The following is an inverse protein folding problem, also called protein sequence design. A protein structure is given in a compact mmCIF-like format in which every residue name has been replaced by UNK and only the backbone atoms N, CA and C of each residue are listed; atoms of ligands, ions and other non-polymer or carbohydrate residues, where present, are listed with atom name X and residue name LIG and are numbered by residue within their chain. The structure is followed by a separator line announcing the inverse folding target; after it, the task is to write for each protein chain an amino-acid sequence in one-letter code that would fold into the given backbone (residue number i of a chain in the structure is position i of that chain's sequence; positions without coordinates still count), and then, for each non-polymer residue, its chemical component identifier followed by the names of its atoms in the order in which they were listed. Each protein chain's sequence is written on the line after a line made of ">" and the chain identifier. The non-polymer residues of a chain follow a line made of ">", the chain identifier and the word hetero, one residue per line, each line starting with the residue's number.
data_IF_747280117646
#
_entry.id   IF_747280117646
#
_cell.length_a   1.000
_cell.length_b   1.000
_cell.length_c   1.000
_cell.angle_alpha   90.00
_cell.angle_beta   90.00
_cell.angle_gamma   90.00
#
_symmetry.space_group_name_H-M   'P 1'
#
loop_
_entity.id
_entity.type
_entity.pdbx_description
1 polymer ?
2 polymer ?
#
# COMPACT_ATOMS: atom_id res chain seq x y z
N UNK A 1 4.28 -10.34 9.36
CA UNK A 1 3.75 -10.40 7.99
C UNK A 1 2.23 -10.52 8.05
N UNK A 2 1.60 -10.90 6.93
CA UNK A 2 0.13 -10.98 6.88
C UNK A 2 -0.45 -12.09 5.97
N UNK A 3 -1.65 -12.58 6.36
CA UNK A 3 -2.38 -13.61 5.61
C UNK A 3 -3.82 -13.07 5.48
N UNK A 4 -4.34 -13.03 4.25
CA UNK A 4 -5.68 -12.49 4.05
C UNK A 4 -6.55 -13.58 3.46
N UNK A 5 -7.70 -13.80 4.07
CA UNK A 5 -8.60 -14.82 3.55
C UNK A 5 -9.96 -14.16 3.64
N UNK A 6 -10.87 -14.31 2.67
CA UNK A 6 -10.70 -15.17 1.48
C UNK A 6 -10.05 -14.44 0.30
N UNK A 7 -9.72 -15.19 -0.76
CA UNK A 7 -9.10 -14.62 -1.94
C UNK A 7 -10.17 -13.93 -2.79
N UNK A 8 -11.28 -14.62 -3.05
CA UNK A 8 -12.35 -14.03 -3.87
C UNK A 8 -13.57 -13.93 -2.96
N UNK A 9 -14.46 -12.97 -3.24
CA UNK A 9 -15.63 -12.80 -2.38
C UNK A 9 -16.81 -12.32 -3.23
N UNK A 10 -17.63 -13.27 -3.67
CA UNK A 10 -18.80 -12.89 -4.44
C UNK A 10 -19.87 -12.45 -3.47
N UNK A 11 -20.43 -11.27 -3.70
CA UNK A 11 -21.44 -10.82 -2.77
C UNK A 11 -22.53 -10.06 -3.49
N UNK A 12 -23.75 -10.09 -2.97
CA UNK A 12 -24.86 -9.46 -3.67
C UNK A 12 -25.01 -8.06 -3.10
N UNK A 13 -25.58 -7.16 -3.87
CA UNK A 13 -25.74 -5.79 -3.37
C UNK A 13 -26.64 -5.84 -2.15
N UNK A 14 -26.30 -5.08 -1.13
CA UNK A 14 -27.12 -5.10 0.07
C UNK A 14 -26.51 -6.07 1.09
N UNK A 15 -25.81 -7.10 0.61
CA UNK A 15 -25.23 -8.11 1.50
C UNK A 15 -24.16 -7.50 2.39
N UNK A 16 -23.73 -8.30 3.36
CA UNK A 16 -22.66 -7.85 4.23
C UNK A 16 -21.48 -8.70 3.83
N UNK A 17 -20.28 -8.18 4.06
CA UNK A 17 -19.14 -9.00 3.79
C UNK A 17 -18.07 -8.78 4.86
N UNK A 18 -17.17 -9.75 5.03
CA UNK A 18 -16.14 -9.66 6.07
C UNK A 18 -14.86 -10.18 5.43
N UNK A 19 -13.78 -9.39 5.54
CA UNK A 19 -12.48 -9.85 5.06
C UNK A 19 -11.55 -9.78 6.27
N UNK A 20 -10.75 -10.82 6.50
CA UNK A 20 -9.93 -10.85 7.72
C UNK A 20 -8.44 -11.02 7.41
N UNK A 21 -7.61 -10.59 8.35
CA UNK A 21 -6.18 -10.80 8.21
C UNK A 21 -5.61 -11.28 9.53
N UNK A 22 -4.49 -11.98 9.41
CA UNK A 22 -3.85 -12.55 10.59
C UNK A 22 -2.35 -12.31 10.53
N UNK A 23 -1.78 -11.89 11.65
CA UNK A 23 -0.39 -11.47 11.69
C UNK A 23 0.41 -12.54 12.40
N UNK A 24 1.71 -12.32 12.51
CA UNK A 24 2.56 -13.36 13.07
C UNK A 24 2.94 -12.99 14.49
N UNK A 25 2.93 -11.71 14.79
CA UNK A 25 3.13 -11.34 16.19
C UNK A 25 1.86 -10.59 16.49
N UNK A 26 1.66 -10.20 17.73
CA UNK A 26 0.49 -9.38 18.05
C UNK A 26 0.87 -8.00 17.61
N UNK A 27 -0.05 -7.33 16.93
CA UNK A 27 0.34 -6.12 16.23
C UNK A 27 -0.35 -4.90 16.81
N UNK A 28 -1.11 -5.14 17.86
CA UNK A 28 -1.54 -4.04 18.73
C UNK A 28 -2.48 -3.06 18.06
N UNK A 29 -3.31 -3.57 17.18
CA UNK A 29 -4.32 -2.73 16.52
C UNK A 29 -3.73 -1.80 15.48
N UNK A 30 -2.49 -1.99 15.12
CA UNK A 30 -1.93 -1.05 14.16
C UNK A 30 -2.03 -1.81 12.85
N UNK A 31 -3.17 -1.72 12.19
CA UNK A 31 -3.30 -2.32 10.86
C UNK A 31 -4.25 -1.39 10.14
N UNK A 32 -4.25 -1.38 8.82
CA UNK A 32 -5.07 -0.43 8.08
C UNK A 32 -5.67 -1.23 6.93
N UNK A 33 -6.68 -0.66 6.27
CA UNK A 33 -7.37 -1.38 5.19
C UNK A 33 -7.45 -0.47 3.95
N UNK A 34 -7.08 -1.01 2.79
CA UNK A 34 -7.06 -0.21 1.57
C UNK A 34 -8.00 -0.83 0.54
N UNK A 35 -8.57 0.03 -0.30
CA UNK A 35 -9.47 -0.42 -1.35
C UNK A 35 -8.78 0.03 -2.64
N UNK A 36 -8.50 -0.87 -3.57
CA UNK A 36 -7.92 -0.42 -4.83
C UNK A 36 -9.02 -0.65 -5.84
N UNK A 37 -9.76 0.41 -6.14
CA UNK A 37 -10.81 0.28 -7.14
C UNK A 37 -10.12 -0.03 -8.45
N UNK A 38 -10.74 -0.71 -9.40
CA UNK A 38 -10.07 -1.06 -10.63
C UNK A 38 -9.61 0.18 -11.41
N UNK A 39 -8.35 0.10 -11.85
CA UNK A 39 -7.79 1.17 -12.68
C UNK A 39 -7.43 2.42 -11.89
N UNK A 40 -7.11 2.24 -10.61
CA UNK A 40 -6.79 3.41 -9.79
C UNK A 40 -5.80 2.96 -8.74
N UNK A 41 -5.28 3.96 -8.03
CA UNK A 41 -4.32 3.69 -6.97
C UNK A 41 -5.15 3.25 -5.79
N UNK A 42 -4.55 2.66 -4.76
CA UNK A 42 -5.30 2.21 -3.61
C UNK A 42 -5.72 3.43 -2.80
N UNK A 43 -6.67 3.25 -1.89
CA UNK A 43 -7.11 4.37 -1.08
C UNK A 43 -7.36 3.84 0.33
N UNK A 44 -7.25 4.74 1.30
CA UNK A 44 -7.40 4.34 2.70
C UNK A 44 -8.87 4.30 3.10
N UNK A 45 -9.20 3.34 3.97
CA UNK A 45 -10.56 3.22 4.46
C UNK A 45 -10.50 3.33 5.99
N UNK A 46 -9.77 2.42 6.63
CA UNK A 46 -9.70 2.42 8.10
C UNK A 46 -8.22 2.34 8.50
N UNK A 47 -7.84 3.02 9.59
CA UNK A 47 -6.46 2.97 10.06
C UNK A 47 -6.54 2.81 11.57
N UNK A 48 -5.52 2.20 12.16
CA UNK A 48 -5.60 1.82 13.58
C UNK A 48 -6.76 0.87 13.78
N UNK A 49 -6.88 -0.14 12.93
CA UNK A 49 -7.90 -1.18 13.13
C UNK A 49 -9.33 -0.79 12.80
N UNK A 50 -9.81 0.32 13.33
CA UNK A 50 -11.22 0.61 13.23
C UNK A 50 -11.43 2.09 13.00
N UNK A 51 -10.40 2.91 13.07
CA UNK A 51 -10.64 4.34 12.92
C UNK A 51 -10.89 4.66 11.45
N UNK A 52 -12.09 5.13 11.15
CA UNK A 52 -12.47 5.41 9.77
C UNK A 52 -11.83 6.72 9.37
N UNK A 53 -10.97 6.71 8.37
CA UNK A 53 -10.39 7.97 7.89
C UNK A 53 -11.44 8.73 7.10
N UNK A 54 -11.47 10.03 7.23
CA UNK A 54 -12.54 10.81 6.61
C UNK A 54 -12.72 10.68 5.10
N UNK A 55 -14.02 10.80 4.81
CA UNK A 55 -14.58 10.56 3.49
C UNK A 55 -15.17 9.15 3.35
N UNK A 56 -14.74 8.21 4.19
CA UNK A 56 -15.22 6.83 4.04
C UNK A 56 -16.60 6.74 4.66
N UNK A 57 -17.58 6.12 4.00
CA UNK A 57 -18.92 6.00 4.54
C UNK A 57 -18.91 4.95 5.64
N UNK A 58 -19.83 5.10 6.59
CA UNK A 58 -19.86 4.21 7.76
C UNK A 58 -20.27 2.77 7.48
N UNK A 59 -20.47 2.38 6.22
CA UNK A 59 -20.79 0.99 5.96
C UNK A 59 -19.55 0.13 6.17
N UNK A 60 -18.40 0.79 6.26
CA UNK A 60 -17.14 0.10 6.52
C UNK A 60 -16.77 0.27 7.98
N UNK A 61 -16.34 -0.83 8.59
CA UNK A 61 -15.93 -0.78 9.99
C UNK A 61 -14.79 -1.78 10.16
N UNK A 62 -13.91 -1.53 11.13
CA UNK A 62 -12.80 -2.47 11.33
C UNK A 62 -12.76 -2.92 12.79
N UNK A 63 -12.15 -4.09 13.04
CA UNK A 63 -12.06 -4.59 14.41
C UNK A 63 -10.95 -5.63 14.39
N UNK A 64 -10.62 -6.18 15.56
CA UNK A 64 -9.60 -7.22 15.60
C UNK A 64 -8.80 -7.21 16.90
N UNK A 65 -8.21 -8.37 17.23
CA UNK A 65 -7.45 -8.49 18.48
C UNK A 65 -6.25 -9.40 18.28
N UNK A 66 -5.15 -9.06 18.96
CA UNK A 66 -3.96 -9.91 18.92
C UNK A 66 -3.39 -10.01 17.51
N UNK A 67 -3.89 -10.98 16.74
CA UNK A 67 -3.36 -11.15 15.40
C UNK A 67 -4.43 -11.19 14.34
N UNK A 68 -5.71 -11.08 14.68
CA UNK A 68 -6.72 -11.22 13.64
C UNK A 68 -7.54 -9.95 13.58
N UNK A 69 -7.70 -9.39 12.38
CA UNK A 69 -8.42 -8.14 12.24
C UNK A 69 -9.41 -8.36 11.10
N UNK A 70 -10.55 -7.70 11.16
CA UNK A 70 -11.57 -7.94 10.14
C UNK A 70 -12.14 -6.61 9.65
N UNK A 71 -12.42 -6.55 8.35
CA UNK A 71 -13.09 -5.39 7.77
C UNK A 71 -14.49 -5.89 7.46
N UNK A 72 -15.48 -5.07 7.79
CA UNK A 72 -16.87 -5.46 7.54
C UNK A 72 -17.56 -4.35 6.75
N UNK A 73 -18.34 -4.77 5.75
CA UNK A 73 -19.14 -3.84 4.97
C UNK A 73 -20.56 -4.30 5.25
N UNK A 74 -21.37 -3.46 5.88
CA UNK A 74 -22.71 -3.87 6.27
C UNK A 74 -23.62 -4.02 5.07
N UNK A 75 -23.56 -3.06 4.13
CA UNK A 75 -24.54 -3.09 3.04
C UNK A 75 -23.62 -2.84 1.87
N UNK A 76 -23.40 -3.85 1.04
CA UNK A 76 -22.46 -3.67 -0.06
C UNK A 76 -23.15 -2.87 -1.14
N UNK A 77 -22.47 -1.82 -1.60
CA UNK A 77 -23.02 -1.01 -2.68
C UNK A 77 -22.14 -1.25 -3.90
N UNK A 78 -22.61 -0.75 -5.05
CA UNK A 78 -21.92 -0.99 -6.32
C UNK A 78 -20.50 -0.44 -6.33
N UNK A 79 -20.30 0.76 -5.78
CA UNK A 79 -18.97 1.36 -5.82
C UNK A 79 -17.91 0.57 -5.05
N UNK A 80 -18.32 -0.35 -4.17
CA UNK A 80 -17.35 -1.07 -3.35
C UNK A 80 -16.58 -2.23 -4.03
N UNK A 81 -16.74 -2.47 -5.34
CA UNK A 81 -15.99 -3.55 -6.04
C UNK A 81 -14.57 -3.12 -6.13
N UNK A 82 -13.67 -4.10 -5.99
CA UNK A 82 -12.27 -3.94 -6.29
C UNK A 82 -11.50 -4.83 -5.34
N UNK A 83 -10.20 -4.60 -5.13
CA UNK A 83 -9.41 -5.51 -4.27
C UNK A 83 -9.08 -4.79 -2.98
N UNK A 84 -9.33 -5.48 -1.86
CA UNK A 84 -9.06 -4.88 -0.56
C UNK A 84 -7.73 -5.47 -0.08
N UNK A 85 -7.01 -4.69 0.73
CA UNK A 85 -5.69 -5.11 1.21
C UNK A 85 -5.63 -4.68 2.67
N UNK A 86 -5.11 -5.54 3.55
CA UNK A 86 -4.91 -5.08 4.92
C UNK A 86 -3.43 -4.74 4.96
N UNK A 87 -2.97 -4.09 6.01
CA UNK A 87 -1.55 -3.77 6.06
C UNK A 87 -1.23 -3.53 7.54
N UNK A 88 -0.15 -4.09 8.06
CA UNK A 88 0.23 -3.78 9.46
C UNK A 88 1.32 -2.71 9.58
N UNK A 89 1.38 -2.04 10.73
CA UNK A 89 2.41 -1.03 10.98
C UNK A 89 2.83 -1.29 12.41
N UNK A 90 2.99 -2.54 12.71
CA UNK A 90 3.39 -2.83 14.07
C UNK A 90 4.90 -2.81 14.06
N UNK A 91 5.48 -3.28 12.97
CA UNK A 91 6.93 -3.30 12.94
C UNK A 91 7.28 -3.14 11.48
N UNK A 92 8.31 -2.36 11.23
CA UNK A 92 8.79 -2.19 9.88
C UNK A 92 9.39 -3.52 9.48
N UNK A 93 9.23 -3.86 8.24
CA UNK A 93 8.74 -2.88 7.31
C UNK A 93 7.27 -3.17 7.11
N UNK A 94 6.55 -2.19 6.60
CA UNK A 94 5.10 -2.30 6.52
C UNK A 94 4.76 -3.42 5.55
N UNK A 95 3.89 -4.35 5.94
CA UNK A 95 3.61 -5.47 5.06
C UNK A 95 2.11 -5.60 4.87
N UNK A 96 1.80 -5.91 3.61
CA UNK A 96 0.43 -5.86 3.09
C UNK A 96 -0.08 -7.29 2.96
N UNK A 97 -1.40 -7.43 2.99
CA UNK A 97 -1.98 -8.76 2.83
C UNK A 97 -2.10 -8.99 1.34
N UNK A 98 -2.26 -10.26 0.94
CA UNK A 98 -2.27 -10.59 -0.49
C UNK A 98 -3.48 -10.07 -1.27
N UNK A 99 -4.54 -9.66 -0.58
CA UNK A 99 -5.68 -9.08 -1.30
C UNK A 99 -6.89 -10.03 -1.38
N UNK A 100 -8.08 -9.40 -1.36
CA UNK A 100 -9.36 -10.13 -1.45
C UNK A 100 -10.18 -9.38 -2.51
N UNK A 101 -10.44 -10.00 -3.66
CA UNK A 101 -11.23 -9.32 -4.68
C UNK A 101 -12.72 -9.48 -4.42
N UNK A 102 -13.40 -8.35 -4.30
CA UNK A 102 -14.85 -8.36 -4.08
C UNK A 102 -15.52 -8.16 -5.43
N UNK A 103 -16.36 -9.12 -5.80
CA UNK A 103 -17.09 -8.98 -7.05
C UNK A 103 -18.57 -8.96 -6.73
N UNK A 104 -19.26 -8.10 -7.46
CA UNK A 104 -20.69 -7.93 -7.30
C UNK A 104 -21.47 -9.03 -8.00
N UNK A 105 -22.28 -9.76 -7.25
CA UNK A 105 -23.12 -10.80 -7.82
C UNK A 105 -24.31 -10.08 -8.42
N UNK A 106 -24.58 -10.37 -9.69
CA UNK A 106 -25.63 -9.64 -10.40
C UNK A 106 -26.50 -10.68 -11.11
N UNK A 107 -27.57 -10.24 -11.77
CA UNK A 107 -28.36 -11.20 -12.52
C UNK A 107 -27.68 -11.56 -13.83
N UNK B 1 7.44 9.88 -11.41
CA UNK B 1 8.09 9.81 -12.72
C UNK B 1 9.47 9.14 -12.62
N UNK B 2 10.09 8.97 -13.80
CA UNK B 2 11.39 8.29 -13.87
C UNK B 2 11.27 6.83 -14.33
N UNK B 3 10.06 6.44 -14.70
CA UNK B 3 9.89 5.02 -15.02
C UNK B 3 10.28 4.63 -16.39
N UNK B 4 9.75 3.50 -16.89
CA UNK B 4 10.03 3.02 -18.25
C UNK B 4 10.66 1.66 -18.37
N UNK B 5 11.11 1.39 -19.59
CA UNK B 5 11.65 0.07 -19.88
C UNK B 5 13.14 0.11 -19.58
N UNK B 6 13.64 -0.94 -18.94
CA UNK B 6 15.07 -1.02 -18.72
C UNK B 6 15.54 -2.46 -18.79
N UNK B 7 16.77 -2.65 -19.23
CA UNK B 7 17.26 -4.01 -19.43
C UNK B 7 17.80 -4.48 -18.09
N UNK B 8 17.69 -5.76 -17.78
CA UNK B 8 18.14 -6.32 -16.51
C UNK B 8 19.57 -5.90 -16.17
N UNK B 9 19.69 -5.30 -14.98
CA UNK B 9 20.98 -4.88 -14.46
C UNK B 9 21.04 -3.37 -14.56
N UNK B 10 20.09 -2.79 -15.27
CA UNK B 10 20.20 -1.35 -15.41
C UNK B 10 19.89 -0.61 -14.13
N UNK B 11 19.91 0.72 -14.21
CA UNK B 11 19.67 1.51 -13.02
C UNK B 11 18.60 2.53 -13.38
N UNK B 12 18.01 3.15 -12.37
CA UNK B 12 16.88 4.04 -12.64
C UNK B 12 16.62 4.86 -11.38
N UNK B 13 16.15 6.09 -11.54
CA UNK B 13 15.85 6.91 -10.37
C UNK B 13 14.42 7.42 -10.53
N UNK B 14 13.58 7.07 -9.56
CA UNK B 14 12.14 7.28 -9.58
C UNK B 14 12.04 8.64 -8.77
N UNK B 15 11.09 9.54 -9.07
CA UNK B 15 10.95 10.73 -8.22
C UNK B 15 9.52 10.73 -7.70
N UNK B 16 9.24 11.70 -6.83
CA UNK B 16 7.90 11.85 -6.30
C UNK B 16 7.76 13.24 -5.71
N UNK B 17 6.91 14.00 -6.40
CA UNK B 17 6.72 15.40 -6.04
C UNK B 17 5.51 15.60 -5.12
N UNK B 18 5.78 16.13 -3.94
CA UNK B 18 4.72 16.30 -2.96
C UNK B 18 4.23 17.73 -2.92
N UNK B 19 2.95 17.89 -2.59
CA UNK B 19 2.40 19.22 -2.48
C UNK B 19 1.14 19.03 -1.69
N UNK B 20 1.02 20.13 -0.97
CA UNK B 20 -0.21 20.59 -0.34
C UNK B 20 0.14 20.79 1.13
N UNK B 21 1.20 20.15 1.55
CA UNK B 21 1.25 19.79 2.96
C UNK B 21 2.59 20.23 3.49
N UNK B 22 2.87 20.07 4.77
CA UNK B 22 4.21 20.40 5.23
C UNK B 22 5.03 19.12 5.08
N UNK B 23 5.91 19.13 4.08
CA UNK B 23 6.63 17.93 3.62
C UNK B 23 7.29 17.10 4.71
N UNK B 24 7.82 17.79 5.70
CA UNK B 24 8.68 17.13 6.68
C UNK B 24 7.88 16.74 7.90
N UNK B 25 6.58 16.87 7.81
CA UNK B 25 5.79 16.42 8.94
C UNK B 25 5.53 14.95 8.68
N UNK B 26 5.88 14.44 7.49
CA UNK B 26 5.41 13.10 7.16
C UNK B 26 6.46 12.30 6.40
N UNK B 27 6.49 11.01 6.68
CA UNK B 27 7.47 10.10 6.09
C UNK B 27 6.99 9.66 4.71
N UNK B 28 7.78 9.58 3.66
CA UNK B 28 7.21 9.09 2.40
C UNK B 28 7.65 7.63 2.21
N UNK B 29 6.84 6.73 1.67
CA UNK B 29 7.31 5.33 1.53
C UNK B 29 7.04 4.76 0.14
N UNK B 30 7.96 3.91 -0.34
CA UNK B 30 7.87 3.44 -1.73
C UNK B 30 7.24 2.06 -1.69
N UNK B 31 6.12 1.91 -2.40
CA UNK B 31 5.41 0.64 -2.41
C UNK B 31 5.15 0.27 -3.86
N UNK B 32 5.39 -0.97 -4.25
CA UNK B 32 5.08 -1.32 -5.64
C UNK B 32 3.94 -2.31 -5.79
N UNK B 33 3.40 -2.39 -7.01
CA UNK B 33 2.35 -3.35 -7.30
C UNK B 33 2.71 -4.05 -8.61
N UNK B 34 2.89 -5.37 -8.51
CA UNK B 34 3.33 -6.18 -9.64
C UNK B 34 2.17 -6.41 -10.58
N UNK B 35 2.46 -6.83 -11.82
CA UNK B 35 1.43 -7.05 -12.85
C UNK B 35 0.34 -8.03 -12.37
N UNK B 36 0.71 -8.95 -11.48
CA UNK B 36 -0.29 -9.89 -10.98
C UNK B 36 -0.99 -9.31 -9.76
N UNK B 37 -0.93 -7.99 -9.62
CA UNK B 37 -1.68 -7.25 -8.61
C UNK B 37 -1.15 -7.35 -7.18
N UNK B 38 0.01 -7.97 -6.97
CA UNK B 38 0.48 -8.12 -5.58
C UNK B 38 1.19 -6.84 -5.13
N UNK B 39 1.00 -6.46 -3.87
CA UNK B 39 1.62 -5.21 -3.39
C UNK B 39 2.86 -5.51 -2.55
N UNK B 40 3.95 -4.77 -2.76
CA UNK B 40 5.13 -5.01 -1.93
C UNK B 40 5.74 -3.73 -1.38
N UNK B 41 6.25 -3.83 -0.16
CA UNK B 41 6.93 -2.68 0.45
C UNK B 41 8.35 -2.67 -0.09
N UNK B 42 8.73 -1.51 -0.62
CA UNK B 42 10.06 -1.37 -1.18
C UNK B 42 11.00 -0.69 -0.19
N UNK B 43 10.62 0.46 0.37
CA UNK B 43 11.54 1.12 1.29
C UNK B 43 10.87 2.23 2.11
N UNK B 44 11.59 2.67 3.15
CA UNK B 44 11.11 3.69 4.12
C UNK B 44 12.22 4.66 4.45
N UNK B 45 11.93 5.96 4.36
CA UNK B 45 12.97 6.97 4.59
C UNK B 45 12.30 7.95 5.47
N UNK B 46 13.12 8.47 6.34
CA UNK B 46 12.66 9.57 7.13
C UNK B 46 13.43 10.72 6.54
N UNK B 47 12.66 11.67 6.04
CA UNK B 47 13.25 12.63 5.14
C UNK B 47 14.09 13.61 6.00
N UNK B 48 13.69 13.88 7.24
CA UNK B 48 14.42 14.82 8.07
C UNK B 48 15.73 14.28 8.65
N UNK B 49 15.86 12.96 8.78
CA UNK B 49 17.08 12.47 9.42
C UNK B 49 17.90 11.68 8.43
N UNK B 50 17.32 11.35 7.29
CA UNK B 50 18.10 10.67 6.27
C UNK B 50 18.00 9.15 6.37
N UNK B 51 17.24 8.65 7.32
CA UNK B 51 17.38 7.23 7.65
C UNK B 51 16.55 6.32 6.75
N UNK B 52 17.19 5.30 6.20
CA UNK B 52 16.54 4.43 5.21
C UNK B 52 16.52 2.95 5.64
N UNK B 53 15.40 2.25 5.39
CA UNK B 53 15.24 0.81 5.72
C UNK B 53 14.49 0.08 4.55
N UNK B 54 14.55 -1.28 4.42
CA UNK B 54 14.27 -1.98 3.14
C UNK B 54 14.04 -3.48 3.45
N UNK B 55 13.32 -4.21 2.60
CA UNK B 55 13.34 -5.65 2.83
C UNK B 55 14.54 -6.26 2.16
N UNK B 56 14.75 -7.57 2.33
CA UNK B 56 15.94 -8.17 1.73
C UNK B 56 15.86 -8.06 0.23
N UNK B 57 14.62 -8.20 -0.24
CA UNK B 57 14.31 -8.13 -1.66
C UNK B 57 15.13 -7.10 -2.40
N UNK B 58 15.25 -5.90 -1.84
CA UNK B 58 15.95 -4.89 -2.60
C UNK B 58 17.15 -4.36 -1.84
N UNK B 59 17.38 -4.93 -0.66
CA UNK B 59 18.48 -4.53 0.21
C UNK B 59 19.77 -4.43 -0.57
N UNK B 60 20.44 -3.29 -0.44
CA UNK B 60 21.71 -3.15 -1.14
C UNK B 60 21.57 -2.75 -2.61
N UNK B 61 20.36 -2.62 -3.15
CA UNK B 61 20.25 -2.26 -4.56
C UNK B 61 19.44 -1.00 -4.72
N UNK B 62 18.40 -0.87 -3.92
CA UNK B 62 17.63 0.35 -4.00
C UNK B 62 18.04 1.30 -2.90
N UNK B 63 17.87 2.60 -3.14
CA UNK B 63 18.32 3.56 -2.15
C UNK B 63 17.35 4.71 -2.11
N UNK B 64 16.59 4.76 -1.05
CA UNK B 64 15.64 5.83 -0.93
C UNK B 64 16.23 7.06 -0.31
N UNK B 65 15.70 8.22 -0.71
CA UNK B 65 16.32 9.46 -0.28
C UNK B 65 15.30 10.56 -0.48
N UNK B 66 15.58 11.73 0.10
CA UNK B 66 14.64 12.84 -0.07
C UNK B 66 15.31 14.21 0.07
N UNK B 67 14.52 15.23 -0.31
CA UNK B 67 14.99 16.60 -0.28
C UNK B 67 13.86 17.36 0.39
N UNK B 68 14.02 17.62 1.69
CA UNK B 68 13.00 18.36 2.43
C UNK B 68 12.81 19.77 1.88
N UNK B 69 13.83 20.28 1.19
CA UNK B 69 13.76 21.63 0.63
C UNK B 69 12.95 21.67 -0.66
N UNK B 70 13.26 20.78 -1.61
CA UNK B 70 12.59 20.82 -2.90
C UNK B 70 11.35 19.94 -2.85
N UNK B 71 11.06 19.31 -1.71
CA UNK B 71 9.87 18.46 -1.64
C UNK B 71 9.93 17.36 -2.69
N UNK B 72 10.94 16.49 -2.54
CA UNK B 72 11.14 15.42 -3.50
C UNK B 72 11.45 14.13 -2.74
N UNK B 73 10.84 13.04 -3.22
CA UNK B 73 11.21 11.72 -2.70
C UNK B 73 11.88 10.98 -3.86
N UNK B 74 12.96 10.25 -3.55
CA UNK B 74 13.68 9.54 -4.61
C UNK B 74 13.81 8.04 -4.31
N UNK B 75 13.88 7.27 -5.40
CA UNK B 75 14.15 5.84 -5.31
C UNK B 75 15.22 5.58 -6.37
N UNK B 76 16.39 5.11 -5.95
CA UNK B 76 17.46 4.87 -6.91
C UNK B 76 17.74 3.38 -7.03
N UNK B 77 17.28 2.79 -8.10
CA UNK B 77 17.25 1.35 -8.23
C UNK B 77 18.49 1.02 -9.04
N UNK B 78 19.19 0.00 -8.58
CA UNK B 78 20.45 -0.38 -9.21
C UNK B 78 20.47 -1.89 -9.36
N UNK B 79 21.04 -2.38 -10.46
CA UNK B 79 21.17 -3.82 -10.64
C UNK B 79 19.79 -4.41 -10.79
N UNK B 80 18.94 -3.69 -11.52
CA UNK B 80 17.55 -4.12 -11.67
C UNK B 80 17.39 -5.58 -12.07
N UNK B 81 16.39 -6.24 -11.50
CA UNK B 81 16.12 -7.65 -11.80
C UNK B 81 14.78 -7.65 -12.53
N UNK B 82 14.38 -8.76 -13.18
CA UNK B 82 13.12 -8.91 -13.90
C UNK B 82 11.96 -8.75 -12.94
N UNK B 83 12.18 -9.18 -11.69
CA UNK B 83 11.13 -9.13 -10.68
C UNK B 83 10.82 -7.73 -10.16
N UNK B 84 11.54 -6.70 -10.63
CA UNK B 84 11.30 -5.38 -10.09
C UNK B 84 10.24 -4.73 -10.95
N UNK B 85 9.90 -5.38 -12.06
CA UNK B 85 8.84 -4.87 -12.93
C UNK B 85 7.59 -4.65 -12.10
N UNK B 86 7.03 -3.44 -12.14
CA UNK B 86 5.82 -3.19 -11.36
C UNK B 86 5.54 -1.69 -11.38
N UNK B 87 4.38 -1.33 -10.84
CA UNK B 87 4.01 0.08 -10.73
C UNK B 87 4.58 0.56 -9.41
N UNK B 88 5.14 1.76 -9.40
CA UNK B 88 5.74 2.23 -8.16
C UNK B 88 4.99 3.45 -7.65
N UNK B 89 4.67 3.38 -6.36
CA UNK B 89 3.94 4.45 -5.68
C UNK B 89 4.75 4.92 -4.47
N UNK B 90 4.42 6.13 -4.05
CA UNK B 90 4.99 6.69 -2.84
C UNK B 90 3.70 7.14 -2.17
N UNK B 91 3.77 7.80 -1.07
CA UNK B 91 2.53 7.91 -0.31
C UNK B 91 2.96 8.51 1.00
N UNK B 92 2.18 9.40 1.65
CA UNK B 92 2.77 10.42 2.53
C UNK B 92 2.39 9.73 3.79
N UNK B 93 3.26 9.70 4.75
CA UNK B 93 3.15 8.65 5.73
C UNK B 93 3.11 9.28 7.09
N UNK B 94 1.93 9.20 7.65
CA UNK B 94 1.80 9.55 9.05
C UNK B 94 1.56 8.22 9.73
N UNK B 95 0.34 7.72 9.67
CA UNK B 95 0.14 6.44 10.35
C UNK B 95 -0.17 5.51 9.20
N UNK B 96 -0.28 6.13 8.05
CA UNK B 96 -0.56 5.37 6.84
C UNK B 96 -0.09 6.25 5.72
N UNK B 97 -0.35 5.82 4.50
CA UNK B 97 -0.18 6.69 3.35
C UNK B 97 -1.55 7.09 2.91
N UNK B 98 -1.93 8.30 3.23
CA UNK B 98 -3.30 8.69 2.96
C UNK B 98 -3.44 9.28 1.59
N UNK B 99 -2.35 9.69 0.99
CA UNK B 99 -2.50 10.16 -0.36
C UNK B 99 -1.52 9.11 -1.02
N UNK B 100 -1.08 9.00 -2.27
CA UNK B 100 -1.15 10.21 -3.09
C UNK B 100 -0.40 10.13 -4.39
N UNK B 101 0.12 8.95 -4.67
CA UNK B 101 0.86 8.82 -5.92
C UNK B 101 -0.06 8.19 -6.94
N UNK B 102 0.14 8.51 -8.21
CA UNK B 102 -0.71 7.97 -9.27
C UNK B 102 0.01 6.78 -9.94
N UNK B 103 1.24 6.50 -9.52
CA UNK B 103 1.98 5.37 -10.10
C UNK B 103 3.12 5.88 -10.98
N UNK B 104 3.69 4.89 -11.71
CA UNK B 104 4.82 5.12 -12.61
C UNK B 104 5.42 3.73 -12.88
N UNK B 105 5.10 3.21 -14.07
CA UNK B 105 5.43 1.81 -14.39
C UNK B 105 6.87 1.60 -14.84
N UNK B 106 7.57 0.76 -14.09
CA UNK B 106 8.92 0.34 -14.48
C UNK B 106 8.82 -1.07 -15.04
N UNK B 107 9.51 -1.29 -16.15
CA UNK B 107 9.45 -2.60 -16.79
C UNK B 107 10.87 -3.11 -17.07
N UNK B 108 11.31 -4.17 -16.39
CA UNK B 108 12.65 -4.72 -16.64
C UNK B 108 12.63 -5.90 -17.61
N UNK B 109 13.11 -5.71 -18.83
CA UNK B 109 13.13 -6.83 -19.77
C UNK B 109 14.29 -6.74 -20.76
#
# INVERSE_FOLDING_TARGET
>A
LMTQIPPSLSASLGDKVTITCQASQNINKYIAWYQQKPGKVPGLLIHYTSTLVSGIPSRFSGSGSGRDYSFSISNVESEDIASYYCLQYDSSPRTFGGGTKLELKRA
>B
SGAELAKPGSSVKISCKASGYTFTNYYISWIKQTTGQGLEYVGYISTGSGGTNYNEKFKGKATLTVDKSSSTTFMQLSSLTPDDSAVYYCARGDWNFDFWGPGTMVTVS
#
